data_IF_864317594991
#
_entry.id   IF_864317594991
#
_cell.length_a   1.000
_cell.length_b   1.000
_cell.length_c   1.000
_cell.angle_alpha   90.00
_cell.angle_beta   90.00
_cell.angle_gamma   90.00
#
_symmetry.space_group_name_H-M   'P 1'
#
loop_
_entity.id
_entity.type
_entity.pdbx_description
1 polymer ?
#
# COMPACT_ATOMS: atom_id res chain seq x y z
N UNK A 1 0.98 6.61 -11.55
CA UNK A 1 -0.19 6.77 -10.83
C UNK A 1 -0.86 7.75 -10.39
N UNK A 2 -0.24 8.33 -9.06
CA UNK A 2 -1.26 9.80 -8.63
C UNK A 2 -1.79 10.91 -9.52
N UNK A 3 -0.75 11.12 -10.51
CA UNK A 3 -1.04 12.02 -11.63
C UNK A 3 -2.43 11.40 -12.55
N UNK A 4 -2.50 10.27 -12.88
CA UNK A 4 -3.13 9.70 -13.76
C UNK A 4 -4.39 9.16 -13.33
N UNK A 5 -4.96 9.04 -11.71
CA UNK A 5 -5.78 8.16 -11.21
C UNK A 5 -6.27 9.31 -10.24
N UNK A 6 -5.69 10.39 -9.27
CA UNK A 6 -6.18 11.02 -8.34
C UNK A 6 -6.06 12.87 -9.21
N UNK A 7 -5.13 13.10 -9.19
CA UNK A 7 -4.82 14.60 -9.64
C UNK A 7 -5.24 15.28 -11.15
N UNK A 8 -5.78 14.29 -12.25
CA UNK A 8 -6.36 14.51 -13.16
C UNK A 8 -7.78 13.97 -12.95
N UNK A 9 -8.35 13.41 -12.09
CA UNK A 9 -9.79 13.38 -12.02
C UNK A 9 -10.50 14.60 -11.41
N UNK A 10 -11.28 15.56 -12.25
CA UNK A 10 -12.05 16.41 -12.38
C UNK A 10 -12.33 16.87 -10.68
N UNK A 11 -12.77 16.40 -10.21
CA UNK A 11 -13.68 16.30 -9.04
C UNK A 11 -12.59 16.93 -7.84
N UNK A 12 -11.55 15.71 -7.75
CA UNK A 12 -10.50 15.75 -6.62
C UNK A 12 -9.31 16.80 -7.30
N UNK A 13 -9.18 17.30 -8.31
CA UNK A 13 -8.87 18.48 -8.82
C UNK A 13 -8.88 19.73 -8.64
N UNK A 14 -10.45 19.84 -8.48
CA UNK A 14 -10.98 20.88 -8.54
C UNK A 14 -11.49 21.46 -6.92
N UNK A 15 -11.04 20.51 -6.15
CA UNK A 15 -11.23 20.06 -4.29
C UNK A 15 -9.93 20.75 -3.89
N UNK A 16 -9.14 19.86 -4.04
CA UNK A 16 -7.71 20.16 -4.22
C UNK A 16 -7.36 21.99 -4.03
N UNK A 17 -7.58 21.90 -5.58
CA UNK A 17 -7.63 23.72 -5.48
C UNK A 17 -8.22 24.85 -4.62
N UNK A 18 -9.63 24.12 -4.70
CA UNK A 18 -10.32 25.09 -3.82
C UNK A 18 -10.16 25.28 -2.27
N UNK A 19 -9.74 24.53 -2.14
CA UNK A 19 -9.26 23.96 -0.30
C UNK A 19 -7.59 23.62 0.25
N UNK A 20 -6.96 23.55 -0.72
CA UNK A 20 -5.61 23.29 0.18
C UNK A 20 -4.74 23.93 -0.54
N UNK A 21 -3.70 24.61 -0.12
CA UNK A 21 -2.17 24.95 -0.58
C UNK A 21 -1.59 23.84 -0.28
N UNK A 22 -1.16 23.47 -1.98
CA UNK A 22 -0.12 22.23 -2.42
C UNK A 22 0.69 22.46 -2.53
N UNK A 23 1.81 21.33 -1.49
CA UNK A 23 2.74 21.47 -1.50
C UNK A 23 3.52 19.76 -1.91
N UNK A 24 4.62 19.39 -2.63
CA UNK A 24 5.27 18.53 -3.13
C UNK A 24 6.64 18.38 -2.39
N UNK A 25 7.06 16.97 -1.83
CA UNK A 25 8.86 17.08 -1.45
C UNK A 25 8.76 15.27 -1.91
N UNK A 26 9.92 15.22 -2.60
CA UNK A 26 10.47 14.17 -3.12
C UNK A 26 11.17 13.62 -2.07
N UNK A 27 10.92 12.55 -1.37
CA UNK A 27 12.02 11.80 -0.40
C UNK A 27 13.26 11.73 -0.92
N UNK A 28 13.62 10.86 -1.70
CA UNK A 28 14.48 10.13 -2.59
C UNK A 28 14.76 10.04 -3.62
N UNK A 29 15.39 9.77 -4.78
CA UNK A 29 15.48 9.19 -5.89
C UNK A 29 14.48 7.68 -5.67
N UNK A 30 13.98 7.01 -7.28
CA UNK A 30 13.05 6.20 -6.83
C UNK A 30 14.15 5.00 -7.14
N UNK A 31 14.32 4.03 -7.51
CA UNK A 31 14.85 2.82 -8.20
C UNK A 31 14.33 2.49 -9.52
N UNK A 32 14.80 2.22 -10.55
CA UNK A 32 14.47 1.81 -11.61
C UNK A 32 15.72 0.52 -12.25
N UNK A 33 14.62 -0.11 -12.46
CA UNK A 33 15.26 -1.51 -13.28
C UNK A 33 15.31 -1.53 -14.83
N UNK A 34 16.26 -1.77 -15.06
CA UNK A 34 16.66 -2.36 -16.77
C UNK A 34 16.64 -3.67 -16.88
N UNK A 35 15.90 -3.84 -18.02
CA UNK A 35 16.37 -5.46 -18.42
C UNK A 35 16.42 -5.17 -19.88
N UNK A 36 17.74 -5.48 -20.42
CA UNK A 36 18.24 -5.19 -21.31
C UNK A 36 18.02 -6.66 -22.32
N UNK A 37 17.51 -6.60 -23.64
CA UNK A 37 17.08 -7.68 -24.35
C UNK A 37 18.27 -8.14 -24.64
N UNK A 38 19.36 -7.71 -24.93
CA UNK A 38 20.77 -7.74 -25.88
C UNK A 38 20.75 -7.89 -27.66
N UNK A 39 19.32 -7.27 -27.91
CA UNK A 39 19.46 -6.82 -29.67
C UNK A 39 18.96 -5.13 -29.24
N UNK A 40 19.40 -4.72 -28.51
CA UNK A 40 19.30 -3.07 -28.53
C UNK A 40 17.58 -2.73 -27.84
N UNK A 41 16.75 -4.04 -27.96
CA UNK A 41 15.48 -3.29 -27.11
C UNK A 41 15.81 -3.30 -25.24
N UNK A 42 15.35 -2.88 -24.18
CA UNK A 42 15.34 -2.33 -23.03
C UNK A 42 13.88 -2.32 -22.73
N UNK A 43 13.47 -2.86 -21.53
CA UNK A 43 12.49 -2.28 -20.97
C UNK A 43 12.93 -1.61 -19.68
N UNK A 44 12.72 -0.42 -18.92
CA UNK A 44 12.80 0.41 -17.85
C UNK A 44 11.86 0.83 -17.62
N UNK A 45 11.23 0.63 -16.09
CA UNK A 45 10.63 0.29 -15.27
C UNK A 45 10.92 0.99 -13.54
N UNK A 46 10.16 1.89 -12.76
CA UNK A 46 10.46 1.78 -11.54
C UNK A 46 10.42 0.84 -10.53
N UNK A 47 10.82 0.29 -9.92
CA UNK A 47 10.34 -0.84 -8.61
C UNK A 47 9.99 -0.65 -7.15
N UNK A 48 10.21 0.77 -6.61
CA UNK A 48 9.35 0.77 -5.76
C UNK A 48 8.93 2.66 -5.46
N UNK A 49 8.31 2.45 -5.11
CA UNK A 49 7.33 4.54 -5.16
C UNK A 49 5.90 4.50 -3.53
N UNK A 50 7.02 5.33 -2.97
CA UNK A 50 5.63 5.06 -2.14
C UNK A 50 5.43 6.49 -2.00
N UNK A 51 4.42 6.78 -1.19
CA UNK A 51 3.98 8.18 -1.37
C UNK A 51 2.98 8.42 0.08
N UNK A 52 2.55 9.50 0.52
CA UNK A 52 1.72 9.56 1.85
C UNK A 52 1.04 11.34 1.38
N UNK A 53 0.72 11.59 1.93
CA UNK A 53 -0.32 12.81 1.79
C UNK A 53 -0.51 12.98 3.50
N UNK A 54 0.03 14.56 3.63
CA UNK A 54 -0.28 14.46 5.05
C UNK A 54 -0.97 15.91 5.00
N UNK A 55 -1.94 16.34 5.46
CA UNK A 55 -2.81 17.13 5.78
C UNK A 55 -2.59 18.23 7.54
N UNK A 56 -2.12 19.20 6.85
CA UNK A 56 -1.74 20.14 7.89
C UNK A 56 -2.74 22.00 8.43
N UNK A 57 -2.90 21.87 9.54
CA UNK A 57 -2.96 23.28 10.16
C UNK A 57 -2.09 24.54 9.08
N UNK A 58 -2.91 25.59 9.18
CA UNK A 58 -1.59 26.48 9.04
C UNK A 58 -0.81 26.76 9.91
N UNK A 59 -0.84 26.73 11.39
CA UNK A 59 0.61 26.52 11.99
C UNK A 59 1.61 25.22 12.05
N UNK A 60 1.77 24.91 10.95
CA UNK A 60 2.05 23.03 11.12
C UNK A 60 1.77 22.20 11.60
N UNK A 61 0.97 21.71 12.15
CA UNK A 61 0.47 20.30 13.01
C UNK A 61 -0.37 19.71 12.03
N UNK A 62 0.47 18.75 12.32
CA UNK A 62 -0.24 17.11 11.06
C UNK A 62 -1.74 17.03 12.00
N UNK A 63 -2.77 17.07 11.07
CA UNK A 63 -4.07 16.14 11.93
C UNK A 63 -4.49 15.25 10.83
N UNK A 64 -3.42 14.88 9.71
CA UNK A 64 -3.81 13.61 8.95
C UNK A 64 -2.96 13.00 8.14
N UNK A 65 -2.39 12.03 8.15
CA UNK A 65 -1.32 11.15 7.02
C UNK A 65 -2.48 9.91 6.30
N UNK A 66 -2.37 10.18 4.60
CA UNK A 66 -3.45 9.09 4.02
C UNK A 66 -1.99 8.26 3.02
N UNK A 67 -1.30 7.43 3.87
CA UNK A 67 -0.15 6.27 3.04
C UNK A 67 -0.68 5.74 2.00
N UNK A 68 0.25 5.80 0.64
CA UNK A 68 -0.24 4.65 -0.47
C UNK A 68 -1.52 5.51 -1.32
N UNK A 69 -1.92 4.41 -2.13
CA UNK A 69 -2.56 4.74 -3.27
C UNK A 69 -4.34 4.68 -2.68
N UNK A 70 -5.08 5.80 -2.80
CA UNK A 70 -6.66 5.73 -2.17
C UNK A 70 -7.41 5.70 -4.01
N UNK A 71 -7.84 4.97 -4.08
CA UNK A 71 -9.17 5.09 -5.34
C UNK A 71 -9.80 6.71 -5.11
N UNK A 72 -10.44 6.88 -6.08
CA UNK A 72 -10.45 8.19 -6.43
C UNK A 72 -12.01 8.67 -5.36
N UNK A 73 -12.86 8.30 -5.00
CA UNK A 73 -14.21 8.57 -4.27
C UNK A 73 -13.45 8.29 -2.43
N UNK A 74 -12.57 7.52 -2.26
CA UNK A 74 -12.45 6.88 -1.13
C UNK A 74 -11.64 8.53 -0.63
N UNK A 75 -10.33 8.55 -1.67
CA UNK A 75 -9.52 9.52 -1.40
C UNK A 75 -10.41 11.10 -1.02
N UNK A 76 -11.10 10.97 -1.69
CA UNK A 76 -12.27 12.76 -1.73
C UNK A 76 -13.10 12.58 -0.27
N UNK A 77 -13.55 11.59 0.26
CA UNK A 77 -14.23 11.47 1.35
C UNK A 77 -12.78 11.63 2.38
N UNK A 78 -11.65 11.04 1.94
CA UNK A 78 -10.47 11.56 3.46
C UNK A 78 -10.18 12.88 3.22
N UNK A 79 -9.93 13.61 2.54
CA UNK A 79 -9.60 14.67 2.21
C UNK A 79 -11.08 15.77 2.78
N UNK A 80 -12.33 15.38 2.78
CA UNK A 80 -13.39 15.77 3.23
C UNK A 80 -12.91 15.93 5.07
N UNK A 81 -13.19 14.63 5.12
CA UNK A 81 -12.80 14.31 6.96
C UNK A 81 -11.35 14.96 7.35
N UNK A 82 -10.88 15.18 7.00
CA UNK A 82 -9.05 16.08 7.28
C UNK A 82 -9.54 17.26 7.63
N UNK A 83 -10.13 17.86 6.02
CA UNK A 83 -10.69 19.46 6.52
C UNK A 83 -11.34 20.07 7.32
N UNK A 84 -12.36 18.86 7.35
CA UNK A 84 -13.41 19.58 8.71
C UNK A 84 -12.74 19.27 10.34
N UNK A 85 -11.74 18.09 10.16
CA UNK A 85 -10.98 18.66 11.53
C UNK A 85 -9.51 19.27 11.57
N UNK A 86 -9.09 19.62 10.55
CA UNK A 86 -8.50 20.82 10.27
C UNK A 86 -9.13 22.31 11.13
N UNK A 87 -10.34 22.15 10.31
CA UNK A 87 -11.23 23.34 10.50
C UNK A 87 -11.69 23.16 11.75
N UNK A 88 -11.86 22.32 12.72
CA UNK A 88 -12.23 22.14 14.05
C UNK A 88 -11.06 22.27 15.47
N UNK A 89 -9.96 21.93 14.54
CA UNK A 89 -8.38 22.30 15.46
C UNK A 89 -8.29 23.62 15.43
N UNK A 90 -8.34 24.39 14.77
CA UNK A 90 -8.75 25.94 14.06
C UNK A 90 -9.55 26.49 15.45
N UNK A 91 -11.07 25.71 15.62
CA UNK A 91 -11.91 26.55 16.26
C UNK A 91 -11.86 26.50 17.95
N UNK A 92 -10.77 25.89 18.14
CA UNK A 92 -10.75 25.21 19.73
C UNK A 92 -9.18 25.96 20.25
N UNK A 93 -9.02 25.93 21.45
CA UNK A 93 -7.57 26.13 21.84
C UNK A 93 -6.69 25.35 22.18
N UNK A 94 -5.21 25.57 21.89
CA UNK A 94 -4.13 24.92 21.76
C UNK A 94 -4.45 23.52 22.43
N UNK A 95 -4.85 23.98 23.77
CA UNK A 95 -4.80 23.05 24.62
C UNK A 95 -5.53 21.94 24.47
N UNK A 96 -6.65 22.35 23.99
CA UNK A 96 -7.83 21.07 23.48
C UNK A 96 -7.67 20.56 22.86
N UNK A 97 -6.91 21.14 21.41
CA UNK A 97 -6.47 20.82 20.14
C UNK A 97 -6.07 18.32 20.65
N UNK A 98 -5.21 18.54 20.68
CA UNK A 98 -4.14 17.16 21.42
C UNK A 98 -5.73 15.97 21.53
N UNK A 99 -6.48 16.66 22.26
CA UNK A 99 -7.67 15.67 23.02
C UNK A 99 -8.63 15.51 21.55
N UNK A 100 -8.85 16.13 21.14
CA UNK A 100 -10.03 16.64 19.96
C UNK A 100 -9.35 15.39 18.72
N UNK A 101 -7.71 15.61 18.15
CA UNK A 101 -7.37 14.83 17.72
C UNK A 101 -7.56 13.43 18.05
N UNK A 102 -7.01 12.82 18.91
CA UNK A 102 -7.05 11.57 20.05
C UNK A 102 -8.34 10.95 19.55
N UNK A 103 -9.80 11.97 20.08
CA UNK A 103 -10.62 11.01 19.67
C UNK A 103 -11.43 11.31 18.27
N UNK A 104 -11.19 11.86 17.80
CA UNK A 104 -11.18 11.54 16.26
C UNK A 104 -10.65 10.41 15.79
N UNK A 105 -9.53 10.09 15.77
CA UNK A 105 -8.44 9.24 15.49
C UNK A 105 -9.06 7.69 16.45
N UNK A 106 -9.10 7.90 17.27
CA UNK A 106 -9.84 6.50 17.95
C UNK A 106 -11.14 6.17 17.33
N UNK A 107 -12.26 7.03 16.95
CA UNK A 107 -13.55 6.87 16.32
C UNK A 107 -12.76 6.23 14.93
N UNK A 108 -11.95 6.95 14.17
CA UNK A 108 -11.73 6.84 12.94
C UNK A 108 -11.10 5.15 12.71
N UNK A 109 -10.16 4.91 13.67
CA UNK A 109 -10.15 3.38 14.04
C UNK A 109 -10.39 2.41 14.42
N UNK A 110 -11.57 2.84 15.11
CA UNK A 110 -12.63 2.22 15.78
C UNK A 110 -13.37 1.54 14.15
N UNK A 111 -14.05 2.92 13.69
CA UNK A 111 -14.60 2.33 12.23
C UNK A 111 -13.94 1.42 11.60
N UNK A 112 -12.66 2.14 11.09
CA UNK A 112 -11.77 0.68 9.55
C UNK A 112 -11.79 -0.49 10.56
N UNK A 113 -11.82 -0.76 11.93
CA UNK A 113 -11.46 -2.36 12.36
C UNK A 113 -12.91 -2.80 12.21
N UNK A 114 -14.46 -1.85 12.73
CA UNK A 114 -15.40 -2.32 11.99
C UNK A 114 -15.64 -2.66 11.12
N UNK A 115 -15.60 -1.88 9.77
CA UNK A 115 -15.47 -2.10 8.43
C UNK A 115 -14.61 -3.24 7.49
N UNK A 116 -13.37 -3.22 8.25
CA UNK A 116 -12.66 -4.59 7.81
C UNK A 116 -14.00 -6.14 8.88
N UNK A 117 -13.96 -6.09 9.59
CA UNK A 117 -14.68 -7.22 10.47
C UNK A 117 -16.25 -7.52 9.71
N UNK A 118 -16.33 -6.64 9.31
CA UNK A 118 -18.07 -6.54 8.34
C UNK A 118 -17.66 -7.24 7.31
N UNK A 119 -16.88 -6.73 6.38
CA UNK A 119 -15.96 -7.52 5.17
C UNK A 119 -15.89 -8.83 5.32
N UNK A 120 -15.26 -9.33 6.33
CA UNK A 120 -14.94 -10.25 6.46
C UNK A 120 -16.04 -11.62 6.82
N UNK A 121 -16.53 -11.08 7.70
CA UNK A 121 -18.13 -11.70 7.50
C UNK A 121 -18.89 -12.17 6.84
N UNK A 122 -18.86 -10.76 5.78
CA UNK A 122 -19.84 -11.09 4.28
C UNK A 122 -19.33 -11.82 3.76
N UNK A 123 -17.78 -12.14 3.71
CA UNK A 123 -17.40 -13.47 2.77
C UNK A 123 -17.76 -14.37 3.35
N UNK A 124 -17.47 -15.12 4.69
CA UNK A 124 -17.48 -15.70 5.23
C UNK A 124 -19.09 -16.59 4.80
N UNK A 125 -19.83 -15.22 4.85
CA UNK A 125 -21.25 -15.80 4.83
C UNK A 125 -21.56 -16.12 3.24
N UNK A 126 -20.86 -15.47 2.16
CA UNK A 126 -21.10 -15.43 0.78
C UNK A 126 -20.42 -17.38 0.59
N UNK A 127 -19.38 -17.78 1.10
CA UNK A 127 -18.60 -19.28 1.54
C UNK A 127 -19.75 -20.03 1.66
N UNK A 128 -20.22 -19.98 2.78
CA UNK A 128 -21.48 -20.35 3.56
C UNK A 128 -22.69 -20.96 2.98
N UNK A 129 -22.91 -20.02 1.76
CA UNK A 129 -24.01 -19.80 0.98
C UNK A 129 -24.53 -20.81 0.04
N UNK A 130 -23.23 -21.35 -0.92
CA UNK A 130 -22.98 -22.08 -1.55
C UNK A 130 -23.57 -24.11 -1.03
N UNK A 131 -24.53 -24.44 -1.93
CA UNK A 131 -25.22 -25.45 -1.55
C UNK A 131 -24.25 -26.32 -2.47
N UNK A 132 -23.38 -27.02 -2.19
CA UNK A 132 -22.64 -28.07 -2.47
C UNK A 132 -21.35 -28.57 -1.71
N UNK A 133 -21.40 -28.59 -0.73
CA UNK A 133 -20.54 -29.24 0.25
C UNK A 133 -21.23 -29.31 1.57
N UNK A 134 -21.93 -30.32 2.07
CA UNK A 134 -22.47 -30.93 3.31
C UNK A 134 -21.68 -31.89 3.19
N UNK A 135 -20.41 -31.93 3.41
CA UNK A 135 -19.44 -32.99 4.24
C UNK A 135 -18.38 -32.43 4.95
N UNK A 136 -17.86 -33.51 5.83
CA UNK A 136 -17.02 -33.35 7.05
C UNK A 136 -16.95 -32.17 8.04
N UNK A 137 -17.91 -32.62 8.66
CA UNK A 137 -17.25 -31.89 10.23
C UNK A 137 -17.10 -33.31 11.17
N UNK A 138 -15.70 -33.54 11.14
CA UNK A 138 -15.28 -34.29 11.82
C UNK A 138 -13.87 -33.70 12.34
N UNK A 139 -14.06 -33.43 13.60
CA UNK A 139 -12.45 -32.80 13.83
C UNK A 139 -12.24 -34.26 14.39
N UNK A 140 -10.68 -34.16 14.05
CA UNK A 140 -9.51 -35.45 14.69
C UNK A 140 -9.34 -34.49 16.30
N UNK A 141 -9.29 -35.32 17.08
CA UNK A 141 -9.56 -34.60 18.85
C UNK A 141 -7.65 -35.21 18.54
N UNK A 142 -6.72 -33.93 19.37
CA UNK A 142 -5.60 -34.05 19.91
C UNK A 142 -5.51 -35.18 20.88
N UNK A 143 -4.55 -35.75 20.51
CA UNK A 143 -3.66 -36.47 21.55
C UNK A 143 -1.99 -36.01 21.87
N UNK A 144 -2.13 -35.46 23.19
CA UNK A 144 -0.91 -35.28 23.57
C UNK A 144 0.39 -35.83 23.53
N UNK A 145 1.33 -35.71 23.21
CA UNK A 145 2.78 -36.31 23.05
C UNK A 145 3.78 -35.58 23.40
N UNK A 146 4.30 -35.31 24.08
CA UNK A 146 5.43 -34.75 25.21
C UNK A 146 6.42 -35.05 24.22
N UNK A 147 7.76 -34.49 23.86
CA UNK A 147 9.24 -34.69 23.66
C UNK A 147 9.62 -33.41 23.90
N UNK A 148 10.71 -32.96 24.72
CA UNK A 148 11.41 -32.46 25.22
C UNK A 148 12.52 -32.72 23.69
N UNK A 149 13.48 -31.57 23.78
CA UNK A 149 14.66 -31.56 22.80
C UNK A 149 15.11 -29.84 23.00
N UNK A 150 16.08 -29.70 24.15
CA UNK A 150 17.16 -29.08 23.98
C UNK A 150 18.14 -28.48 22.79
N UNK A 151 17.74 -27.73 22.13
CA UNK A 151 18.66 -27.32 21.25
C UNK A 151 19.19 -25.64 21.87
N UNK A 152 20.75 -25.44 22.37
CA UNK A 152 21.06 -24.12 22.92
C UNK A 152 21.91 -23.77 21.38
N UNK A 153 21.21 -22.44 21.31
CA UNK A 153 22.01 -21.72 19.82
C UNK A 153 21.97 -20.16 20.66
N UNK A 154 23.41 -19.82 20.93
CA UNK A 154 24.14 -18.77 20.41
C UNK A 154 23.54 -17.22 20.36
N UNK A 155 23.61 -16.38 21.10
CA UNK A 155 23.18 -14.67 20.88
C UNK A 155 24.27 -14.25 19.90
N UNK A 156 24.06 -14.03 19.13
CA UNK A 156 24.53 -12.95 18.05
C UNK A 156 24.25 -11.55 18.17
N UNK A 157 25.29 -10.29 18.67
CA UNK A 157 24.53 -9.41 18.28
C UNK A 157 24.60 -8.48 17.48
N UNK A 158 23.40 -8.20 17.54
CA UNK A 158 22.96 -6.12 17.12
C UNK A 158 23.73 -5.65 16.06
N UNK A 159 22.73 -6.00 14.68
CA UNK A 159 22.83 -4.80 13.79
C UNK A 159 21.27 -4.98 13.44
N UNK A 160 20.47 -3.89 13.59
CA UNK A 160 19.46 -3.47 12.93
C UNK A 160 19.13 -4.45 11.75
N UNK A 161 19.23 -5.20 10.41
CA UNK A 161 18.81 -5.78 9.82
C UNK A 161 17.82 -4.95 9.04
N UNK A 162 18.11 -4.27 7.40
CA UNK A 162 16.89 -3.57 6.67
C UNK A 162 16.19 -4.68 6.41
N UNK A 163 14.71 -4.28 6.21
CA UNK A 163 13.62 -5.04 5.73
C UNK A 163 13.14 -5.39 4.49
N UNK A 164 13.18 -6.66 4.03
CA UNK A 164 13.19 -7.31 2.55
C UNK A 164 12.43 -5.95 1.90
N UNK A 165 12.76 -6.00 0.85
CA UNK A 165 12.04 -5.58 -0.79
C UNK A 165 10.52 -6.03 -0.85
N UNK A 166 10.62 -7.69 -0.90
CA UNK A 166 9.34 -8.42 -1.09
C UNK A 166 8.02 -7.70 0.05
N UNK A 167 8.96 -8.09 1.54
CA UNK A 167 7.70 -7.12 2.34
C UNK A 167 7.29 -5.89 2.03
N UNK A 168 8.52 -4.64 1.61
CA UNK A 168 8.08 -3.55 1.20
C UNK A 168 6.81 -3.23 0.05
N UNK A 169 7.30 -4.24 -0.68
CA UNK A 169 6.31 -4.55 -1.93
C UNK A 169 4.89 -4.87 -1.45
N UNK A 170 4.92 -6.22 -1.12
CA UNK A 170 3.28 -6.36 -0.37
C UNK A 170 2.60 -5.27 0.79
N UNK A 171 3.33 -4.34 0.93
CA UNK A 171 2.86 -2.80 1.81
C UNK A 171 2.79 -1.94 0.63
N UNK A 172 3.57 -1.88 -0.28
CA UNK A 172 3.35 -0.81 -1.36
C UNK A 172 2.83 -1.45 -2.66
N UNK A 173 1.40 -1.52 -1.98
CA UNK A 173 1.07 -1.98 -3.98
C UNK A 173 0.67 -1.30 -5.16
N UNK A 174 0.66 0.01 -5.03
CA UNK A 174 0.47 0.82 -6.42
C UNK A 174 1.27 0.34 -7.48
N UNK A 175 2.24 -0.29 -7.27
CA UNK A 175 2.87 -0.35 -8.62
C UNK A 175 3.02 -2.25 -8.41
N UNK A 176 2.76 -2.95 -7.81
CA UNK A 176 3.25 -4.50 -7.51
C UNK A 176 2.80 -4.95 -8.43
N UNK A 177 0.98 -4.93 -8.92
CA UNK A 177 0.59 -5.67 -10.01
C UNK A 177 1.44 -5.80 -11.27
N UNK A 178 2.31 -4.74 -11.60
CA UNK A 178 2.87 -4.78 -13.25
C UNK A 178 4.49 -5.54 -12.42
N UNK A 179 4.66 -5.04 -11.47
CA UNK A 179 6.39 -4.97 -10.96
C UNK A 179 6.49 -6.79 -10.36
N UNK A 180 5.45 -7.27 -9.47
CA UNK A 180 5.82 -8.51 -9.02
C UNK A 180 6.43 -10.13 -9.55
N UNK A 181 6.49 -9.74 -11.02
CA UNK A 181 6.89 -11.00 -11.71
C UNK A 181 8.71 -9.96 -11.65
N UNK A 182 8.77 -9.33 -11.55
CA UNK A 182 10.14 -8.57 -11.56
C UNK A 182 10.68 -8.71 -10.74
N UNK A 183 9.96 -8.47 -9.37
CA UNK A 183 10.32 -8.37 -7.73
C UNK A 183 11.32 -10.13 -7.41
N UNK A 184 9.86 -10.57 -8.09
CA UNK A 184 10.03 -12.37 -7.89
C UNK A 184 11.41 -12.42 -8.51
N UNK A 185 11.39 -12.38 -9.58
CA UNK A 185 12.66 -12.85 -10.55
C UNK A 185 14.26 -12.28 -9.77
N UNK A 186 14.15 -11.15 -9.39
CA UNK A 186 14.65 -10.40 -8.45
C UNK A 186 15.15 -11.30 -7.24
N UNK A 187 14.00 -11.86 -6.40
CA UNK A 187 14.08 -12.25 -5.12
C UNK A 187 14.34 -13.76 -5.05
N UNK A 188 14.25 -14.28 -6.28
CA UNK A 188 14.09 -15.71 -5.86
C UNK A 188 14.29 -16.77 -5.26
N UNK A 189 15.22 -16.50 -4.37
CA UNK A 189 16.24 -17.27 -3.13
C UNK A 189 15.84 -16.98 -2.11
N UNK A 190 14.33 -16.88 -1.25
CA UNK A 190 14.21 -16.58 0.00
C UNK A 190 13.22 -17.85 0.63
N UNK A 191 14.03 -18.54 1.31
CA UNK A 191 13.16 -18.79 3.00
C UNK A 191 13.01 -17.82 3.62
N UNK A 192 11.91 -17.49 4.39
CA UNK A 192 11.56 -16.41 5.09
C UNK A 192 11.35 -17.16 6.82
N UNK A 193 12.53 -16.90 7.73
CA UNK A 193 12.34 -16.75 9.39
C UNK A 193 12.10 -15.36 9.87
N UNK A 194 11.11 -14.82 10.80
CA UNK A 194 10.82 -14.17 11.93
C UNK A 194 11.28 -13.02 11.21
N UNK A 195 9.76 -12.12 11.84
CA UNK A 195 9.95 -11.02 12.65
C UNK A 195 8.53 -10.52 13.23
N UNK A 196 8.05 -11.89 13.73
CA UNK A 196 6.74 -11.95 15.07
C UNK A 196 7.13 -11.12 16.47
N UNK A 197 6.74 -10.00 16.61
CA UNK A 197 6.52 -9.38 18.05
C UNK A 197 5.90 -8.07 18.29
N UNK A 198 4.52 -7.91 17.47
CA UNK A 198 3.95 -6.56 17.65
C UNK A 198 2.29 -6.73 17.52
N UNK A 199 2.07 -8.20 17.84
CA UNK A 199 0.41 -8.24 17.67
C UNK A 199 -0.55 -9.01 18.19
N UNK A 200 -0.88 -8.55 18.90
CA UNK A 200 -2.11 -9.33 20.21
C UNK A 200 -3.43 -9.53 19.91
N UNK A 201 -4.19 -8.62 19.21
CA UNK A 201 -5.43 -8.00 18.42
C UNK A 201 -5.76 -7.83 16.77
N UNK A 202 -4.85 -8.07 16.49
CA UNK A 202 -4.81 -7.53 14.81
C UNK A 202 -4.09 -8.41 13.90
N UNK A 203 -3.49 -9.77 14.95
CA UNK A 203 -2.96 -10.89 14.35
C UNK A 203 -3.79 -11.82 13.64
N UNK A 204 -4.85 -11.96 14.03
CA UNK A 204 -6.12 -12.87 14.00
C UNK A 204 -6.15 -12.60 12.96
N UNK A 205 -6.69 -11.06 12.11
CA UNK A 205 -7.25 -10.79 11.14
C UNK A 205 -6.28 -10.70 10.05
N UNK A 206 -5.31 -10.32 10.51
CA UNK A 206 -3.86 -10.01 9.17
C UNK A 206 -3.69 -11.29 9.25
N UNK A 207 -3.51 -12.59 10.00
CA UNK A 207 -2.70 -13.94 9.52
C UNK A 207 -4.10 -14.87 8.76
N UNK A 208 -5.18 -14.42 9.10
CA UNK A 208 -6.37 -15.31 8.56
C UNK A 208 -6.91 -14.59 6.91
N UNK A 209 -6.06 -13.48 6.50
CA UNK A 209 -6.64 -12.73 5.17
C UNK A 209 -5.59 -13.05 3.95
N UNK A 210 -5.96 -14.10 3.61
CA UNK A 210 -4.93 -14.43 2.23
C UNK A 210 -4.95 -13.77 0.98
N UNK A 211 -4.35 -13.99 0.44
CA UNK A 211 -4.41 -12.65 -1.07
C UNK A 211 -5.60 -13.30 -1.99
N UNK A 212 -6.60 -13.88 -1.85
CA UNK A 212 -7.67 -14.42 -2.49
C UNK A 212 -8.86 -14.01 -1.86
N UNK A 213 -8.60 -13.46 -0.21
CA UNK A 213 -9.93 -12.79 0.78
C UNK A 213 -9.85 -11.29 -0.09
N UNK A 214 -8.22 -10.75 0.20
CA UNK A 214 -8.39 -9.20 0.06
C UNK A 214 -8.88 -9.29 -1.44
N UNK A 215 -8.48 -9.99 -2.66
CA UNK A 215 -9.19 -9.76 -3.64
C UNK A 215 -11.05 -9.41 -3.80
N UNK A 216 -11.32 -10.68 -2.80
CA UNK A 216 -13.05 -10.70 -2.88
C UNK A 216 -13.57 -8.97 -1.91
N UNK A 217 -12.15 -8.74 -0.96
CA UNK A 217 -12.96 -7.47 0.30
C UNK A 217 -12.60 -6.08 -1.09
N UNK A 218 -11.71 -6.62 -1.86
CA UNK A 218 -11.29 -5.17 -2.66
C UNK A 218 -12.61 -5.50 -3.53
N UNK A 219 -13.01 -6.37 -4.60
CA UNK A 219 -14.07 -6.31 -4.87
C UNK A 219 -15.60 -5.62 -4.62
N UNK A 220 -15.25 -5.84 -3.61
CA UNK A 220 -16.45 -5.12 -2.65
C UNK A 220 -16.51 -3.25 -2.61
N UNK A 221 -15.41 -3.07 -2.72
CA UNK A 221 -15.06 -2.01 -2.46
C UNK A 221 -14.62 -0.79 -4.26
N UNK A 222 -15.32 -1.85 -5.35
CA UNK A 222 -14.64 -1.69 -6.27
C UNK A 222 -15.02 -0.08 -6.68
N UNK A 223 -16.39 0.23 -6.65
CA UNK A 223 -16.74 1.79 -6.34
C UNK A 223 -15.83 2.67 -6.14
N UNK A 224 -14.99 2.62 -4.99
CA UNK A 224 -13.82 3.57 -4.54
C UNK A 224 -12.76 3.54 -5.65
N UNK A 225 -12.73 2.61 -6.64
CA UNK A 225 -11.53 2.76 -7.54
C UNK A 225 -11.62 3.18 -8.77
N UNK A 226 -13.05 3.54 -9.01
CA UNK A 226 -13.91 4.05 -10.15
C UNK A 226 -12.51 5.49 -10.71
N UNK A 227 -12.45 5.41 -12.01
CA UNK A 227 -12.43 6.52 -13.10
C UNK A 227 -12.68 7.46 -13.67
N UNK A 228 -12.82 8.81 -13.59
CA UNK A 228 -13.43 9.52 -14.17
C UNK A 228 -12.91 9.66 -15.49
N UNK A 229 -13.72 10.54 -16.55
CA UNK A 229 -13.73 10.65 -17.91
C UNK A 229 -11.99 11.14 -17.96
N UNK A 230 -11.68 11.81 -17.40
CA UNK A 230 -10.31 13.23 -17.79
C UNK A 230 -9.03 12.16 -17.41
N UNK A 231 -9.41 11.30 -16.13
CA UNK A 231 -8.42 10.06 -16.03
C UNK A 231 -8.01 9.48 -16.85
N UNK A 232 -9.24 8.57 -17.43
CA UNK A 232 -9.49 7.52 -18.32
C UNK A 232 -8.75 8.08 -19.81
N UNK A 233 -8.98 9.85 -20.27
CA UNK A 233 -8.31 10.59 -21.52
C UNK A 233 -7.12 10.42 -21.26
N UNK A 234 -6.75 10.75 -19.95
CA UNK A 234 -4.91 10.75 -19.67
C UNK A 234 -3.47 9.82 -19.63
N UNK A 235 -4.92 8.23 -19.12
CA UNK A 235 -4.33 7.02 -19.88
C UNK A 235 -4.30 6.85 -20.66
N UNK A 236 -5.13 7.09 -21.89
CA UNK A 236 -5.23 7.02 -23.18
C UNK A 236 -4.10 7.95 -24.01
N UNK A 237 -3.70 9.11 -23.48
CA UNK A 237 -2.85 9.86 -23.89
C UNK A 237 -1.26 9.06 -23.12
N UNK A 238 -1.17 8.40 -22.12
CA UNK A 238 0.37 8.13 -22.17
C UNK A 238 0.48 6.84 -22.63
N UNK A 239 -0.37 6.25 -23.06
CA UNK A 239 -0.79 4.56 -23.86
C UNK A 239 -0.67 4.69 -25.62
N UNK A 240 0.31 5.32 -26.21
CA UNK A 240 -0.66 5.53 -27.54
C UNK A 240 -0.13 4.49 -28.19
N UNK A 241 0.91 3.54 -28.05
CA UNK A 241 0.79 2.41 -28.75
C UNK A 241 -0.43 1.44 -28.99
N UNK A 242 -1.30 1.59 -27.16
CA UNK A 242 -2.34 0.60 -27.40
C UNK A 242 -3.18 0.82 -27.74
N UNK A 243 -2.92 2.61 -28.11
CA UNK A 243 -4.22 3.75 -28.87
C UNK A 243 -4.00 3.76 -30.55
N UNK A 244 -3.39 2.94 -30.84
CA UNK A 244 -2.80 2.29 -32.07
C UNK A 244 -2.66 1.18 -32.51
N UNK A 245 -2.49 0.01 -31.82
CA UNK A 245 -2.97 -0.76 -31.69
C UNK A 245 -4.70 -1.31 -32.21
N UNK A 246 -5.79 -0.13 -31.97
CA UNK A 246 -6.92 -0.32 -31.77
C UNK A 246 -7.63 0.14 -33.68
N UNK A 247 -6.40 0.67 -33.80
CA UNK A 247 -6.35 1.26 -35.22
C UNK A 247 -6.24 0.28 -36.66
N UNK A 248 -5.45 -0.39 -35.91
CA UNK A 248 -5.06 -1.94 -37.07
C UNK A 248 -5.89 -2.94 -37.14
N UNK A 249 -6.64 -2.93 -35.87
CA UNK A 249 -7.11 -4.37 -35.97
C UNK A 249 -8.73 -4.28 -35.81
N UNK A 250 -9.64 -3.58 -37.04
CA UNK A 250 -10.43 -2.88 -36.90
C UNK A 250 -11.26 -4.06 -36.39
N UNK A 251 -11.30 -5.35 -36.55
CA UNK A 251 -12.36 -6.55 -36.35
C UNK A 251 -12.22 -7.41 -35.10
N UNK A 252 -10.90 -6.77 -34.31
CA UNK A 252 -10.93 -6.78 -32.65
C UNK A 252 -11.75 -5.85 -31.92
N UNK A 253 -11.95 -4.66 -32.38
CA UNK A 253 -11.95 -3.21 -31.77
C UNK A 253 -13.60 -3.87 -31.90
N UNK A 254 -14.58 -4.52 -31.96
CA UNK A 254 -15.30 -5.05 -31.68
C UNK A 254 -15.92 -6.02 -30.41
N UNK A 255 -14.49 -6.48 -30.31
CA UNK A 255 -14.44 -7.59 -29.07
C UNK A 255 -14.04 -6.82 -27.46
N UNK A 256 -13.11 -5.99 -27.74
CA UNK A 256 -12.68 -4.64 -26.55
C UNK A 256 -11.74 -3.43 -27.30
N UNK A 257 -11.96 -2.81 -26.46
CA UNK A 257 -11.05 -1.44 -26.32
C UNK A 257 -10.10 -2.08 -25.51
N UNK A 258 -8.54 -2.22 -25.63
CA UNK A 258 -7.25 -2.36 -25.32
C UNK A 258 -6.98 -1.58 -24.10
N UNK A 259 -7.60 -0.14 -24.44
CA UNK A 259 -7.47 0.81 -23.11
C UNK A 259 -8.50 0.64 -22.06
N UNK A 260 -9.70 0.07 -22.31
CA UNK A 260 -10.43 -0.02 -21.19
C UNK A 260 -10.24 -1.39 -20.66
N UNK A 261 -9.58 -2.52 -21.42
CA UNK A 261 -9.39 -3.46 -20.43
C UNK A 261 -8.08 -3.07 -19.49
N UNK A 262 -7.18 -2.19 -19.57
CA UNK A 262 -5.93 -1.67 -18.38
C UNK A 262 -6.60 -0.99 -17.79
N UNK A 263 -7.74 -0.08 -17.78
CA UNK A 263 -8.16 0.67 -17.44
C UNK A 263 -8.80 -0.48 -16.00
N UNK A 264 -10.04 -1.37 -16.56
CA UNK A 264 -10.17 -1.92 -15.71
C UNK A 264 -9.51 -2.69 -15.01
N UNK A 265 -8.08 -3.48 -15.05
CA UNK A 265 -7.31 -4.05 -14.62
C UNK A 265 -6.60 -2.78 -13.38
N UNK A 266 -6.49 -1.44 -13.77
CA UNK A 266 -6.10 -0.46 -13.28
C UNK A 266 -7.04 -0.12 -11.72
N UNK A 267 -8.39 -0.32 -12.13
CA UNK A 267 -9.30 -0.03 -11.24
C UNK A 267 -9.18 -1.50 -10.08
N UNK A 268 -9.69 -2.08 -10.81
CA UNK A 268 -9.22 -3.80 -9.65
C UNK A 268 -7.71 -3.54 -9.08
N UNK A 269 -6.90 -3.24 -9.28
CA UNK A 269 -5.54 -2.84 -8.95
C UNK A 269 -5.60 -1.87 -7.31
N UNK A 270 -6.26 -0.63 -8.01
CA UNK A 270 -6.92 0.52 -7.40
C UNK A 270 -7.44 0.28 -5.86
N UNK A 271 -8.68 -0.54 -6.20
CA UNK A 271 -9.47 -1.10 -5.29
C UNK A 271 -8.75 -2.13 -4.26
N UNK A 272 -7.98 -2.72 -4.64
CA UNK A 272 -7.03 -4.04 -3.82
C UNK A 272 -5.81 -2.25 -2.38
N UNK A 273 -5.64 -1.98 -3.26
CA UNK A 273 -4.50 -0.84 -2.83
C UNK A 273 -5.43 0.29 -2.09
N UNK A 274 -6.69 0.53 -1.81
CA UNK A 274 -7.38 1.24 -1.35
C UNK A 274 -7.53 0.80 0.01
N UNK A 275 -8.65 -0.77 0.21
CA UNK A 275 -8.49 -1.52 1.05
C UNK A 275 -7.29 -2.15 2.17
N UNK A 276 -6.01 -2.04 1.20
CA UNK A 276 -5.19 -2.44 2.25
C UNK A 276 -4.47 -1.25 2.92
N UNK A 277 -4.46 -0.09 2.36
CA UNK A 277 -3.95 1.06 2.49
C UNK A 277 -4.59 1.57 4.11
N UNK A 278 -6.15 1.35 3.59
CA UNK A 278 -7.05 1.86 4.73
C UNK A 278 -6.96 0.54 5.93
N UNK A 279 -6.89 -0.69 5.79
CA UNK A 279 -7.32 -1.36 7.20
C UNK A 279 -5.60 -1.98 7.70
N UNK A 280 -4.23 -1.81 6.62
CA UNK A 280 -3.54 -1.82 7.26
C UNK A 280 -2.59 -0.75 7.69
N UNK A 281 -2.37 0.06 6.55
CA UNK A 281 -1.66 1.51 7.21
C UNK A 281 -2.32 2.79 7.78
N UNK A 282 -3.14 3.07 7.23
CA UNK A 282 -4.01 4.24 8.25
C UNK A 282 -4.77 3.73 9.35
N UNK A 283 -4.96 2.84 9.38
CA UNK A 283 -5.16 1.94 10.77
C UNK A 283 -4.57 2.43 11.84
N UNK A 284 -2.90 2.21 11.55
CA UNK A 284 -2.28 2.00 12.34
C UNK A 284 -1.60 4.04 12.20
N UNK A 285 -1.84 4.67 11.11
CA UNK A 285 -2.07 6.05 11.13
C UNK A 285 -3.05 6.69 12.54
N UNK A 286 -4.02 6.08 12.46
CA UNK A 286 -4.59 6.51 13.90
C UNK A 286 -4.21 6.09 14.98
N UNK A 287 -3.52 4.60 15.15
CA UNK A 287 -3.28 4.48 16.31
C UNK A 287 -1.95 5.44 16.77
N UNK A 288 -1.45 6.04 15.62
CA UNK A 288 0.04 6.72 16.69
C UNK A 288 -0.95 7.73 16.98
N UNK A 289 -2.04 8.19 16.32
CA UNK A 289 -2.59 9.67 16.75
C UNK A 289 -3.45 9.15 18.26
N UNK A 290 -4.12 8.28 18.18
CA UNK A 290 -5.12 8.01 19.39
C UNK A 290 -4.57 7.18 20.72
N UNK A 291 -2.99 7.14 20.37
CA UNK A 291 -1.60 6.84 21.34
C UNK A 291 -1.06 7.51 22.20
N UNK A 292 -1.48 9.05 21.22
CA UNK A 292 -0.37 10.59 21.12
C UNK A 292 0.92 9.97 21.08
N UNK A 293 1.33 8.97 20.15
CA UNK A 293 2.44 8.57 19.61
C UNK A 293 3.20 9.09 18.50
N UNK A 294 2.28 9.91 17.55
CA UNK A 294 2.68 10.39 16.26
C UNK A 294 3.45 11.51 16.62
N UNK A 295 4.70 11.85 16.23
CA UNK A 295 5.55 12.76 15.82
C UNK A 295 4.74 13.90 15.45
N UNK A 296 4.60 15.07 16.51
CA UNK A 296 4.36 16.52 16.44
C UNK A 296 5.10 17.11 14.58
N UNK A 297 6.27 17.01 14.82
CA UNK A 297 6.96 17.46 13.67
C UNK A 297 6.85 16.79 12.08
N UNK A 298 6.35 17.34 11.14
CA UNK A 298 5.77 16.60 9.76
C UNK A 298 7.22 15.87 9.34
N UNK A 299 7.84 15.66 9.22
CA UNK A 299 9.33 15.18 9.01
C UNK A 299 9.77 13.95 9.75
N UNK A 300 9.73 14.11 11.31
CA UNK A 300 9.70 12.87 11.83
C UNK A 300 8.71 11.75 11.92
N UNK A 301 7.19 12.43 11.61
CA UNK A 301 6.29 11.40 11.04
C UNK A 301 6.67 10.64 10.05
N UNK A 302 7.42 11.69 8.85
CA UNK A 302 7.39 11.43 7.77
C UNK A 302 8.27 10.24 7.67
N UNK A 303 9.58 10.34 8.39
CA UNK A 303 10.45 9.08 8.30
C UNK A 303 10.04 8.15 9.28
N UNK A 304 8.64 8.41 10.19
CA UNK A 304 8.28 7.04 10.77
C UNK A 304 7.33 6.30 9.83
N UNK A 305 6.58 6.97 9.09
CA UNK A 305 5.96 6.75 7.96
C UNK A 305 7.04 5.95 6.95
N UNK A 306 7.70 6.62 6.40
CA UNK A 306 8.93 5.24 5.58
C UNK A 306 9.37 4.29 6.56
N UNK A 307 9.93 4.11 7.72
CA UNK A 307 10.34 3.13 8.30
C UNK A 307 9.28 1.88 8.84
N UNK A 308 8.10 2.27 9.36
CA UNK A 308 7.40 1.46 10.37
C UNK A 308 5.94 0.64 9.15
N UNK A 309 5.88 1.66 8.04
CA UNK A 309 4.62 1.76 7.48
C UNK A 309 5.00 1.22 5.59
N UNK A 310 5.80 1.83 5.17
CA UNK A 310 6.54 1.59 3.79
C UNK A 310 7.81 0.35 4.06
N UNK A 311 8.40 0.20 5.40
CA UNK A 311 8.86 -0.50 5.44
C UNK A 311 10.87 -0.20 4.60
N UNK A 312 10.51 1.19 4.33
CA UNK A 312 11.57 1.79 3.35
C UNK A 312 12.43 3.00 4.12
N UNK A 313 13.08 2.36 4.96
CA UNK A 313 13.49 3.62 6.25
C UNK A 313 14.91 4.43 5.15
N UNK A 314 15.04 5.47 5.68
CA UNK A 314 16.44 6.31 5.16
C UNK A 314 17.38 5.49 5.36
N UNK A 315 17.60 5.01 6.56
CA UNK A 315 19.23 4.29 6.44
C UNK A 315 19.42 3.58 5.37
N UNK A 316 18.68 2.71 4.89
CA UNK A 316 18.45 1.31 3.66
C UNK A 316 18.66 2.32 2.47
N UNK A 317 19.59 1.99 2.03
CA UNK A 317 20.09 3.00 0.58
C UNK A 317 19.74 2.29 -0.47
N UNK A 318 19.27 0.71 -0.08
CA UNK A 318 19.06 -0.20 -1.36
C UNK A 318 17.32 -0.70 -1.01
N UNK A 319 16.77 0.19 -0.49
CA UNK A 319 15.45 -0.39 -0.15
C UNK A 319 14.70 -1.59 -0.15
N UNK A 320 15.72 -2.30 0.38
CA UNK A 320 15.43 -3.56 1.09
C UNK A 320 16.21 -4.75 -0.65
N UNK A 321 16.34 -4.38 -1.45
CA UNK A 321 16.45 -4.69 -2.74
C UNK A 321 18.05 -5.24 -2.91
N UNK A 322 18.95 -4.77 -1.95
CA UNK A 322 20.32 -5.49 -1.69
C UNK A 322 20.50 -6.22 -0.12
N UNK A 323 20.44 -7.49 -0.58
CA UNK A 323 20.85 -8.48 1.27
C UNK A 323 22.48 -8.40 1.22
N UNK A 324 22.94 -8.18 1.96
CA UNK A 324 24.61 -8.52 1.94
C UNK A 324 24.96 -9.63 2.29
N UNK A 325 24.06 -10.52 2.46
CA UNK A 325 24.46 -11.74 3.17
C UNK A 325 24.27 -13.00 1.77
N UNK A 326 23.67 -12.38 0.72
CA UNK A 326 23.78 -13.21 -0.88
C UNK A 326 24.67 -13.25 -1.40
N UNK A 327 25.28 -14.29 -1.85
CA UNK A 327 25.98 -14.49 -2.86
C UNK A 327 25.24 -14.58 -4.53
N UNK A 328 25.15 -13.49 -5.25
CA UNK A 328 25.12 -13.68 -6.70
C UNK A 328 25.22 -14.66 -7.75
N UNK A 329 26.84 -15.07 -7.60
CA UNK A 329 27.63 -15.35 -8.53
C UNK A 329 27.96 -14.57 -9.66
N UNK A 330 27.87 -13.00 -9.17
CA UNK A 330 28.33 -11.79 -9.59
C UNK A 330 29.21 -11.14 -8.99
N UNK A 331 30.55 -10.47 -9.89
CA UNK A 331 31.34 -9.38 -9.23
C UNK A 331 30.90 -8.77 -8.17
N UNK A 332 31.30 -8.29 -7.45
CA UNK A 332 30.57 -7.81 -6.27
C UNK A 332 29.12 -7.58 -5.85
N UNK A 333 28.54 -8.75 -6.16
CA UNK A 333 27.23 -9.10 -6.56
C UNK A 333 25.89 -8.15 -7.50
N UNK A 334 27.20 -7.99 -8.58
CA UNK A 334 26.47 -6.93 -9.36
C UNK A 334 26.18 -5.78 -9.16
N UNK A 335 27.10 -5.17 -8.30
CA UNK A 335 26.77 -3.90 -7.85
C UNK A 335 28.00 -3.06 -8.88
N UNK A 336 27.67 -1.92 -9.19
CA UNK A 336 28.56 -1.01 -10.24
C UNK A 336 28.50 0.15 -9.43
N UNK A 337 29.33 0.92 -8.74
CA UNK A 337 29.26 2.38 -8.03
C UNK A 337 30.03 2.89 -9.09
N UNK A 338 29.08 4.00 -10.09
CA UNK A 338 29.95 5.10 -10.47
C UNK A 338 29.92 5.84 -10.02
N UNK A 339 31.50 6.37 -9.93
CA UNK A 339 32.38 7.56 -8.95
C UNK A 339 31.41 8.62 -10.23
N UNK A 340 30.84 9.53 -9.49
CA UNK A 340 30.15 10.68 -9.51
C UNK A 340 31.60 11.53 -9.25
#
# INVERSE_FOLDING_TARGET
FFRSTLYSNAEISQYLRDHFVLHWQSVRPVPKVTVDFGDGRKLERTLTGNSAHYILTADGQCVECLPGLYGPPKFLALLQSAESLAQACQNVPESERAELLRLHHVAQRDAIVANWAADLAAINESLSSYPGDSAVSQAPSQRAESTSANNVARADNGRPQAPNAEAASRLAVPKSFAEAPLLRAVTLNQQVDRQQQFVARVETLVSRTDEAVWQQIAARHANDAVLDAASVAMIRRQNPLAAQAMRLAVTKARVEDPVLRLVRGLQTSIALDTVRNEYMLHRQVHDWFAQQTAPADVFALNERVYAELFLTPSSDPWLGLLQPDTYTALQNNGLVLSSE
#
